data_IF_350813900044
#
_entry.id   IF_350813900044
#
_cell.length_a   1.000
_cell.length_b   1.000
_cell.length_c   1.000
_cell.angle_alpha   90.00
_cell.angle_beta   90.00
_cell.angle_gamma   90.00
#
_symmetry.space_group_name_H-M   'P 1'
#
loop_
_entity.id
_entity.type
_entity.pdbx_description
1 polymer ?
#
# COMPACT_ATOMS: atom_id res chain seq x y z
N UNK A 1 -2.40 14.77 25.91
CA UNK A 1 -2.00 12.95 25.23
C UNK A 1 -0.33 12.66 25.98
N UNK A 2 -0.98 11.46 26.75
CA UNK A 2 0.20 10.77 26.77
C UNK A 2 1.40 10.38 25.88
N UNK A 3 2.65 10.52 26.00
CA UNK A 3 3.55 10.27 25.56
C UNK A 3 3.23 8.77 25.16
N UNK A 4 2.79 7.69 25.87
CA UNK A 4 2.94 6.35 25.74
C UNK A 4 1.58 6.17 24.42
N UNK A 5 0.44 7.16 24.34
CA UNK A 5 -0.44 7.18 23.20
C UNK A 5 0.18 7.49 22.09
N UNK A 6 1.13 8.37 21.98
CA UNK A 6 1.41 8.84 20.86
C UNK A 6 2.49 7.69 20.30
N UNK A 7 3.29 7.70 20.64
CA UNK A 7 4.46 6.75 20.60
C UNK A 7 3.81 5.22 20.10
N UNK A 8 2.69 4.69 20.74
CA UNK A 8 1.55 3.93 19.70
C UNK A 8 1.02 4.18 18.64
N UNK A 9 0.34 5.65 18.78
CA UNK A 9 -0.33 5.81 17.34
C UNK A 9 1.00 6.22 16.08
N UNK A 10 2.22 6.60 16.61
CA UNK A 10 2.87 6.67 15.64
C UNK A 10 3.58 5.25 14.76
N UNK A 11 3.77 4.47 15.66
CA UNK A 11 4.20 2.76 15.19
C UNK A 11 3.17 2.31 14.81
N UNK A 12 1.80 2.74 15.27
CA UNK A 12 0.79 1.91 14.17
C UNK A 12 0.23 2.20 12.81
N UNK A 13 0.60 3.55 12.86
CA UNK A 13 0.75 4.10 11.52
C UNK A 13 1.94 3.87 10.83
N UNK A 14 3.06 3.65 11.50
CA UNK A 14 4.16 3.20 10.59
C UNK A 14 4.13 1.86 9.74
N UNK A 15 3.51 0.70 10.39
CA UNK A 15 2.56 -0.61 10.74
C UNK A 15 2.05 -0.37 9.34
N UNK A 16 0.70 0.43 9.18
CA UNK A 16 -0.08 0.79 8.07
C UNK A 16 0.35 1.12 6.93
N UNK A 17 1.35 2.32 7.21
CA UNK A 17 2.38 2.43 5.76
C UNK A 17 3.46 1.66 5.48
N UNK A 18 3.71 0.77 6.07
CA UNK A 18 4.50 -0.81 5.31
C UNK A 18 3.65 -1.57 4.81
N UNK A 19 2.23 -1.62 5.33
CA UNK A 19 1.04 -3.05 5.32
C UNK A 19 0.45 -2.09 3.64
N UNK A 20 0.97 -0.99 3.28
CA UNK A 20 0.54 -0.50 1.99
C UNK A 20 1.38 -0.99 0.69
N UNK A 21 2.51 -1.96 1.22
CA UNK A 21 2.95 -2.39 -0.13
C UNK A 21 2.42 -4.08 -0.19
N UNK A 22 1.14 -4.19 0.54
CA UNK A 22 0.92 -5.96 0.44
C UNK A 22 -0.12 -5.74 -1.15
N UNK A 23 0.18 -6.65 -2.13
CA UNK A 23 -0.89 -7.16 -3.05
C UNK A 23 -1.77 -7.83 -3.05
N UNK A 24 -2.91 -7.45 -1.94
CA UNK A 24 -4.00 -7.15 -1.66
C UNK A 24 -4.97 -8.39 -2.40
N UNK A 25 -5.12 -7.53 -3.71
CA UNK A 25 -5.69 -8.62 -4.64
C UNK A 25 -5.52 -10.02 -4.73
N UNK A 26 -4.60 -10.13 -4.65
CA UNK A 26 -3.98 -11.84 -5.02
C UNK A 26 -4.95 -12.61 -4.14
N UNK A 27 -5.26 -11.82 -3.03
CA UNK A 27 -6.10 -12.40 -2.00
C UNK A 27 -7.64 -13.03 -2.18
N UNK A 28 -8.15 -12.12 -3.60
CA UNK A 28 -9.28 -12.01 -3.83
C UNK A 28 -9.58 -13.14 -5.41
N UNK A 29 -10.65 -14.18 -4.50
CA UNK A 29 -10.56 -15.35 -6.04
C UNK A 29 -11.62 -14.68 -6.46
N UNK A 30 -12.02 -13.74 -6.92
CA UNK A 30 -12.87 -12.95 -8.26
C UNK A 30 -11.88 -12.33 -9.00
N UNK A 31 -10.82 -12.06 -8.54
CA UNK A 31 -9.69 -11.18 -9.15
C UNK A 31 -9.13 -12.08 -10.79
N UNK A 32 -9.54 -11.67 -11.52
CA UNK A 32 -8.87 -12.08 -12.92
C UNK A 32 -7.30 -12.22 -13.28
N UNK A 33 -6.52 -13.38 -12.71
CA UNK A 33 -5.31 -13.19 -12.77
C UNK A 33 -4.17 -13.41 -14.51
N UNK A 34 -5.39 -13.30 -15.09
CA UNK A 34 -5.10 -13.82 -16.60
C UNK A 34 -4.44 -12.52 -16.97
N UNK A 35 -5.02 -11.36 -16.73
CA UNK A 35 -4.94 -9.84 -16.85
C UNK A 35 -3.14 -9.65 -16.96
N UNK A 36 -2.89 -9.90 -15.57
CA UNK A 36 -1.23 -9.72 -15.45
C UNK A 36 -0.44 -11.35 -14.94
N UNK A 37 0.26 -11.61 -16.36
CA UNK A 37 1.58 -13.02 -16.38
C UNK A 37 1.82 -13.28 -14.93
N UNK A 38 2.62 -11.99 -14.37
CA UNK A 38 3.17 -12.22 -13.00
C UNK A 38 2.42 -12.68 -11.86
N UNK A 39 1.13 -12.24 -11.50
CA UNK A 39 0.26 -12.56 -10.88
C UNK A 39 -0.46 -13.93 -10.83
N UNK A 40 -0.03 -14.45 -11.80
CA UNK A 40 -0.82 -15.82 -12.61
C UNK A 40 0.96 -16.84 -11.96
N UNK A 41 1.90 -16.21 -12.17
CA UNK A 41 3.02 -16.85 -11.84
C UNK A 41 3.12 -16.73 -10.33
N UNK A 42 2.59 -15.40 -9.77
CA UNK A 42 2.69 -15.55 -7.89
C UNK A 42 1.63 -17.03 -7.61
N UNK A 43 0.45 -16.65 -7.75
CA UNK A 43 -0.33 -17.19 -7.03
C UNK A 43 -0.13 -19.29 -7.42
N UNK A 44 0.46 -19.76 -8.98
CA UNK A 44 0.91 -20.79 -8.80
C UNK A 44 1.93 -20.86 -8.28
N UNK A 45 2.72 -20.25 -7.58
CA UNK A 45 3.94 -20.41 -7.23
C UNK A 45 3.42 -20.95 -5.43
N UNK A 46 2.63 -19.63 -4.95
CA UNK A 46 1.73 -19.67 -3.64
C UNK A 46 1.21 -21.17 -3.44
N UNK A 47 0.65 -22.03 -4.12
CA UNK A 47 -0.23 -23.23 -4.43
C UNK A 47 1.22 -24.05 -4.21
N UNK A 48 1.98 -24.04 -4.85
CA UNK A 48 3.32 -24.88 -5.67
C UNK A 48 3.66 -25.38 -3.61
N UNK A 49 3.70 -24.01 -2.79
CA UNK A 49 4.38 -24.02 -1.32
C UNK A 49 3.21 -24.39 -0.84
N UNK A 50 1.99 -24.35 -0.77
CA UNK A 50 1.26 -24.84 0.18
C UNK A 50 0.64 -26.55 -0.09
N UNK A 51 0.64 -26.97 -1.22
CA UNK A 51 0.92 -28.24 -1.75
C UNK A 51 1.90 -29.21 -0.74
N UNK A 52 3.10 -28.63 -0.85
CA UNK A 52 4.39 -29.00 -0.56
C UNK A 52 4.45 -29.36 1.30
N UNK A 53 3.70 -28.11 1.93
CA UNK A 53 3.35 -27.58 3.55
C UNK A 53 2.61 -28.39 3.65
N UNK A 54 1.33 -29.04 3.08
CA UNK A 54 0.20 -30.15 3.33
C UNK A 54 0.66 -31.42 2.99
N UNK A 55 1.09 -31.75 2.37
CA UNK A 55 1.80 -32.86 1.68
C UNK A 55 0.45 -33.14 0.91
N UNK A 56 -0.15 -32.87 -0.29
CA UNK A 56 -1.75 -32.76 -0.77
C UNK A 56 -0.73 -32.64 -2.58
N UNK A 57 -1.72 -32.69 -3.03
CA UNK A 57 -1.55 -31.87 -4.79
C UNK A 57 -1.74 -30.49 -4.58
N UNK A 58 -1.58 -30.07 -5.59
CA UNK A 58 -1.83 -28.27 -6.03
C UNK A 58 -3.81 -28.51 -6.30
N UNK A 59 -4.09 -27.50 -5.12
CA UNK A 59 -5.40 -26.77 -5.07
C UNK A 59 -5.82 -25.69 -5.65
N UNK A 60 -6.03 -25.68 -6.96
CA UNK A 60 -6.67 -24.42 -7.74
C UNK A 60 -7.53 -23.48 -6.79
N UNK A 61 -7.91 -23.67 -5.54
CA UNK A 61 -8.95 -22.76 -4.94
C UNK A 61 -8.12 -22.27 -3.92
N UNK A 62 -6.85 -22.83 -3.95
CA UNK A 62 -6.06 -21.93 -2.58
C UNK A 62 -5.41 -20.50 -2.88
N UNK A 63 -5.74 -19.77 -1.91
CA UNK A 63 -5.46 -18.22 -2.49
C UNK A 63 -4.59 -18.00 -1.06
N UNK A 64 -3.57 -16.95 -1.25
CA UNK A 64 -2.84 -16.29 -0.02
C UNK A 64 -4.10 -15.98 0.75
N UNK A 65 -4.37 -15.79 2.30
CA UNK A 65 -4.93 -15.12 3.04
C UNK A 65 -4.11 -13.42 2.91
N UNK A 66 -4.67 -12.30 3.29
CA UNK A 66 -4.06 -11.15 3.64
C UNK A 66 -2.39 -11.22 4.84
N UNK A 67 -2.46 -11.96 5.76
CA UNK A 67 -1.51 -12.36 6.39
C UNK A 67 -0.58 -12.90 6.04
N UNK A 68 -0.68 -13.93 4.90
CA UNK A 68 0.18 -14.18 4.06
C UNK A 68 1.22 -13.30 3.35
N UNK A 69 0.19 -12.34 2.61
CA UNK A 69 0.60 -11.28 1.80
C UNK A 69 1.35 -10.50 2.30
N UNK A 70 0.92 -10.10 3.80
CA UNK A 70 2.16 -9.25 4.75
C UNK A 70 3.29 -10.20 4.78
N UNK A 71 3.17 -11.42 4.87
CA UNK A 71 4.67 -12.28 5.43
C UNK A 71 6.02 -11.96 5.09
N UNK A 72 6.95 -11.96 5.35
CA UNK A 72 8.45 -11.80 4.82
C UNK A 72 8.85 -13.09 4.51
N UNK A 73 8.45 -14.02 4.93
CA UNK A 73 8.33 -15.32 4.08
C UNK A 73 7.85 -15.80 2.79
N UNK A 74 7.40 -14.78 2.41
CA UNK A 74 6.61 -14.90 0.82
C UNK A 74 6.32 -13.83 0.11
N UNK A 75 8.09 -13.05 0.66
CA UNK A 75 8.30 -11.64 0.12
C UNK A 75 8.64 -12.09 -1.76
N UNK A 76 9.84 -13.12 -1.30
CA UNK A 76 10.32 -13.14 -2.16
C UNK A 76 10.29 -14.64 -3.01
N UNK A 77 10.48 -14.86 -4.52
CA UNK A 77 10.22 -15.94 -4.95
C UNK A 77 11.86 -17.21 -4.27
N UNK A 78 11.42 -17.85 -4.63
CA UNK A 78 12.47 -18.87 -4.03
C UNK A 78 13.29 -19.13 -5.09
N UNK A 79 14.56 -19.97 -5.11
CA UNK A 79 15.39 -20.79 -6.25
C UNK A 79 15.14 -22.40 -5.80
N UNK A 80 15.60 -23.12 -6.38
CA UNK A 80 15.79 -24.92 -5.91
C UNK A 80 16.35 -25.03 -5.36
N UNK A 81 17.27 -24.10 -4.65
CA UNK A 81 17.85 -24.13 -3.39
C UNK A 81 17.16 -23.51 -1.95
N UNK A 82 15.70 -23.47 -2.32
CA UNK A 82 15.18 -22.08 -1.16
C UNK A 82 15.73 -21.40 -0.67
N UNK A 83 16.85 -20.83 -1.61
CA UNK A 83 17.28 -19.15 -1.45
C UNK A 83 16.45 -17.69 -2.08
N UNK A 84 16.02 -16.76 -1.37
CA UNK A 84 15.73 -15.53 -1.55
C UNK A 84 16.03 -14.94 -3.01
N UNK A 85 15.26 -15.34 -3.95
CA UNK A 85 15.54 -14.72 -5.64
C UNK A 85 15.52 -12.64 -4.86
N UNK A 86 15.96 -12.16 -4.35
CA UNK A 86 16.23 -10.69 -4.11
C UNK A 86 17.41 -9.93 -4.81
N UNK A 87 16.66 -9.68 -5.75
CA UNK A 87 17.56 -8.90 -6.88
C UNK A 87 16.61 -7.78 -7.38
N UNK A 88 17.17 -6.89 -7.82
CA UNK A 88 16.72 -5.20 -8.58
C UNK A 88 16.48 -6.19 -9.98
N UNK A 89 16.55 -7.01 -10.21
CA UNK A 89 15.69 -7.59 -11.91
C UNK A 89 14.63 -8.47 -11.01
N UNK A 90 14.54 -8.76 -9.87
CA UNK A 90 13.20 -9.90 -9.66
C UNK A 90 12.10 -9.36 -9.10
N UNK A 91 11.06 -9.45 -9.46
CA UNK A 91 9.75 -8.62 -8.79
C UNK A 91 9.10 -9.93 -7.68
N UNK A 92 9.27 -8.58 -6.73
CA UNK A 92 8.28 -9.45 -5.40
C UNK A 92 7.84 -10.42 -5.68
N UNK A 93 7.22 -11.55 -4.57
CA UNK A 93 6.58 -12.54 -5.00
C UNK A 93 5.13 -11.77 -4.32
N UNK A 94 4.61 -11.72 -2.48
CA UNK A 94 3.93 -10.80 -1.86
C UNK A 94 3.99 -9.97 -1.58
N UNK A 95 5.40 -9.20 -1.49
CA UNK A 95 5.85 -8.26 -1.21
C UNK A 95 5.59 -7.49 0.40
N UNK A 96 5.18 -8.46 1.29
CA UNK A 96 5.14 -8.26 2.66
C UNK A 96 6.96 -7.78 3.40
N UNK A 97 6.71 -7.55 4.30
CA UNK A 97 7.86 -6.76 4.93
C UNK A 97 8.13 -7.53 6.57
N UNK A 98 6.31 -7.75 7.05
CA UNK A 98 6.31 -8.21 8.71
C UNK A 98 6.52 -9.60 8.94
N UNK A 99 6.74 -10.03 10.04
CA UNK A 99 6.87 -11.45 10.85
C UNK A 99 6.00 -11.77 10.83
N UNK A 100 6.00 -13.22 10.55
CA UNK A 100 4.86 -14.00 10.66
C UNK A 100 3.92 -13.75 11.59
N UNK A 101 4.20 -12.93 13.06
CA UNK A 101 3.50 -13.00 14.29
C UNK A 101 3.12 -11.26 13.97
N UNK A 102 3.93 -10.96 12.97
CA UNK A 102 3.43 -9.23 13.51
C UNK A 102 2.27 -9.48 12.13
N UNK A 103 2.26 -10.14 10.97
CA UNK A 103 0.94 -9.85 10.20
C UNK A 103 -0.39 -10.73 10.51
N UNK A 104 -0.27 -11.37 11.31
CA UNK A 104 -1.30 -12.09 11.95
C UNK A 104 -1.82 -10.98 12.74
N UNK A 105 -1.55 -10.53 13.72
CA UNK A 105 -1.75 -9.68 14.45
C UNK A 105 -2.09 -8.38 14.03
N UNK A 106 -1.71 -7.95 13.49
CA UNK A 106 -2.32 -6.71 12.22
C UNK A 106 -3.41 -6.99 11.77
N UNK A 107 -4.09 -8.29 11.22
CA UNK A 107 -5.02 -8.56 10.85
C UNK A 107 -5.94 -8.83 11.76
N UNK A 108 -5.43 -9.01 12.94
CA UNK A 108 -6.60 -9.32 14.44
C UNK A 108 -7.21 -7.74 15.17
N UNK A 109 -6.76 -6.75 13.53
CA UNK A 109 -7.02 -5.12 14.30
C UNK A 109 -7.23 -4.66 13.15
N UNK A 110 -6.50 -5.01 12.48
CA UNK A 110 -7.09 -4.11 11.00
C UNK A 110 -8.07 -4.73 9.97
N UNK A 111 -9.29 -4.53 9.22
CA UNK A 111 -10.22 -5.28 8.53
C UNK A 111 -9.42 -4.45 7.40
N UNK A 112 -9.20 -4.99 5.88
CA UNK A 112 -8.77 -4.00 4.58
C UNK A 112 -10.20 -4.75 4.33
N UNK A 113 -11.06 -3.04 3.70
CA UNK A 113 -12.13 -2.83 3.30
C UNK A 113 -11.70 -2.51 1.54
N UNK A 114 -10.92 -1.65 0.86
CA UNK A 114 -10.79 -1.45 -0.66
C UNK A 114 -9.21 -1.71 -1.02
N UNK A 115 -8.71 -2.19 -1.98
CA UNK A 115 -7.84 -2.13 -2.50
C UNK A 115 -7.86 -1.68 -3.90
N UNK A 116 -6.76 -0.63 -4.33
CA UNK A 116 -6.15 -0.12 -5.31
C UNK A 116 -4.85 -1.06 -5.47
N UNK A 117 -4.74 -2.40 -6.22
CA UNK A 117 -3.80 -3.07 -7.01
C UNK A 117 -2.85 -1.72 -8.03
N UNK A 118 -1.45 -2.21 -7.75
CA UNK A 118 -0.53 -1.02 -8.30
C UNK A 118 -1.21 -1.19 -9.79
N UNK A 119 -1.41 0.23 -10.24
CA UNK A 119 -1.60 0.71 -11.75
C UNK A 119 -0.68 1.01 -12.29
N UNK A 120 -1.03 1.37 -13.97
CA UNK A 120 0.01 0.92 -14.86
C UNK A 120 1.35 2.48 -14.74
N UNK A 121 0.76 3.26 -13.76
CA UNK A 121 1.71 4.59 -13.25
C UNK A 121 2.53 4.25 -12.09
N UNK A 122 1.74 3.26 -11.40
CA UNK A 122 2.83 2.67 -9.96
C UNK A 122 1.71 2.93 -8.72
N UNK A 123 0.35 3.58 -8.75
CA UNK A 123 0.14 4.02 -7.79
C UNK A 123 -0.76 2.57 -7.17
N UNK A 124 -0.67 2.60 -5.68
CA UNK A 124 -1.34 1.85 -5.20
C UNK A 124 -1.72 2.06 -3.84
N UNK A 125 -2.99 1.78 -3.30
CA UNK A 125 -3.99 2.60 -1.90
C UNK A 125 -4.30 1.52 -1.38
N UNK A 126 -4.69 1.50 0.04
CA UNK A 126 -5.66 0.47 1.02
C UNK A 126 -5.74 1.05 2.03
N UNK A 127 -7.56 0.86 1.94
CA UNK A 127 -8.72 0.86 3.30
C UNK A 127 -8.48 0.20 3.86
N UNK A 128 -8.00 0.53 5.10
CA UNK A 128 -8.22 -0.04 6.37
C UNK A 128 -8.89 0.94 7.49
N UNK A 129 -9.69 -0.63 7.82
CA UNK A 129 -10.59 -0.40 9.47
C UNK A 129 -9.96 -0.77 10.85
N UNK A 130 -9.62 0.25 11.08
CA UNK A 130 -9.08 0.11 12.96
C UNK A 130 -10.25 -0.69 13.70
N UNK A 131 -10.34 -1.70 13.74
CA UNK A 131 -11.12 -2.74 15.27
C UNK A 131 -10.84 -2.21 16.38
N UNK A 132 -10.18 -1.26 16.66
CA UNK A 132 -9.89 -0.58 17.92
C UNK A 132 -9.34 0.53 18.00
N UNK A 133 -10.19 1.13 17.18
CA UNK A 133 -10.40 2.95 17.17
C UNK A 133 -10.92 3.36 18.34
N UNK A 134 -10.02 4.43 18.66
CA UNK A 134 -10.57 5.38 20.10
C UNK A 134 -11.56 6.05 19.81
N UNK A 135 -12.06 6.61 18.25
CA UNK A 135 -12.81 7.64 17.56
C UNK A 135 -13.44 7.10 16.37
N UNK A 136 -14.52 7.39 16.23
CA UNK A 136 -15.03 7.15 14.78
C UNK A 136 -14.58 7.81 13.65
N UNK A 137 -13.69 9.01 13.99
CA UNK A 137 -12.95 9.24 12.94
C UNK A 137 -11.53 8.87 12.62
N UNK A 138 -10.90 7.75 13.73
CA UNK A 138 -9.48 7.58 13.26
C UNK A 138 -10.07 6.04 13.01
N UNK A 139 -11.27 5.58 12.97
CA UNK A 139 -11.44 4.08 12.86
C UNK A 139 -11.17 3.69 11.14
N UNK A 140 -11.22 4.75 9.90
CA UNK A 140 -10.88 4.37 8.68
C UNK A 140 -9.66 5.05 8.26
N UNK A 141 -8.66 4.44 7.46
CA UNK A 141 -7.49 4.93 7.45
C UNK A 141 -6.65 4.28 5.86
N UNK A 142 -6.42 5.25 5.05
CA UNK A 142 -6.38 5.06 3.62
C UNK A 142 -4.88 5.48 3.89
N UNK A 143 -4.24 3.58 3.31
CA UNK A 143 -2.62 3.73 3.43
C UNK A 143 -2.47 4.03 2.19
N UNK A 144 -1.27 4.86 1.42
CA UNK A 144 -1.18 4.95 0.12
C UNK A 144 0.65 4.29 0.26
N UNK A 145 0.72 3.54 -1.42
CA UNK A 145 1.59 3.24 -1.36
C UNK A 145 3.13 4.64 -1.76
N UNK A 146 4.26 3.65 -1.09
CA UNK A 146 5.12 4.07 -2.19
C UNK A 146 5.98 3.72 -3.81
N UNK A 147 6.48 4.26 -4.57
CA UNK A 147 7.09 3.76 -5.49
C UNK A 147 8.45 4.04 -5.29
N UNK A 148 9.50 2.97 -5.79
CA UNK A 148 10.31 3.77 -5.65
C UNK A 148 11.23 4.31 -6.42
N UNK A 149 11.48 5.88 -6.09
CA UNK A 149 12.04 7.06 -6.65
C UNK A 149 13.22 7.73 -5.52
N UNK A 150 14.42 7.78 -5.95
CA UNK A 150 15.16 8.42 -5.21
C UNK A 150 14.62 9.75 -4.62
N UNK A 151 14.97 10.20 -3.10
CA UNK A 151 14.65 11.21 -3.33
C UNK A 151 15.51 12.76 -3.66
N UNK A 152 16.07 12.40 -4.48
CA UNK A 152 16.79 13.58 -5.18
C UNK A 152 16.37 13.42 -6.28
N UNK A 153 15.71 12.55 -7.22
CA UNK A 153 14.64 12.49 -7.87
C UNK A 153 13.44 13.19 -7.69
N UNK A 154 12.99 13.05 -6.47
CA UNK A 154 11.31 13.63 -6.35
C UNK A 154 12.31 15.48 -5.49
N UNK A 155 13.20 15.50 -5.55
CA UNK A 155 13.75 16.78 -5.15
C UNK A 155 13.80 17.39 -6.43
N UNK A 156 14.20 16.90 -7.51
CA UNK A 156 14.68 17.67 -8.94
C UNK A 156 13.04 17.77 -9.29
N UNK A 157 11.88 16.67 -9.21
CA UNK A 157 11.03 16.71 -9.85
C UNK A 157 10.07 17.96 -8.89
N UNK A 158 10.17 18.49 -7.88
CA UNK A 158 9.90 19.37 -7.19
C UNK A 158 10.22 20.79 -7.18
N UNK A 159 11.32 21.16 -7.83
CA UNK A 159 12.38 21.90 -8.67
C UNK A 159 11.65 21.90 -10.09
N UNK A 160 11.64 21.12 -10.63
CA UNK A 160 11.05 21.22 -12.63
C UNK A 160 10.32 21.84 -12.92
N UNK A 161 9.03 21.21 -11.48
CA UNK A 161 7.83 21.94 -11.63
C UNK A 161 7.70 23.25 -12.06
N UNK A 162 8.28 23.68 -11.40
CA UNK A 162 8.32 25.25 -11.41
C UNK A 162 9.20 25.60 -12.64
N UNK A 163 9.93 25.51 -13.19
CA UNK A 163 10.75 25.51 -14.24
C UNK A 163 10.47 25.02 -15.52
N UNK A 164 9.61 24.05 -15.97
CA UNK A 164 8.85 23.10 -17.05
C UNK A 164 9.31 23.02 -17.72
N UNK A 165 10.29 22.13 -17.46
CA UNK A 165 11.29 20.86 -18.49
C UNK A 165 10.11 19.54 -18.18
N UNK A 166 10.29 19.15 -19.55
CA UNK A 166 9.53 17.63 -19.98
C UNK A 166 10.36 16.51 -19.58
N UNK A 167 10.62 15.81 -18.42
CA UNK A 167 11.00 15.21 -17.53
C UNK A 167 10.14 13.71 -17.68
N UNK A 168 10.45 12.62 -18.56
CA UNK A 168 9.38 11.48 -18.48
C UNK A 168 9.38 11.15 -16.82
N UNK A 169 9.91 11.24 -15.82
CA UNK A 169 9.39 10.84 -14.40
C UNK A 169 8.62 11.69 -13.64
N UNK A 170 8.18 12.95 -14.34
CA UNK A 170 7.28 13.70 -13.88
C UNK A 170 6.16 13.12 -14.50
N UNK A 171 5.79 12.75 -15.88
CA UNK A 171 4.67 12.74 -16.28
C UNK A 171 4.15 11.15 -14.83
N UNK A 172 4.90 10.45 -14.66
CA UNK A 172 5.24 9.08 -13.97
C UNK A 172 3.98 10.04 -12.49
N UNK A 173 4.55 10.29 -11.35
CA UNK A 173 4.25 11.34 -10.30
C UNK A 173 3.30 11.69 -10.71
N UNK A 174 2.65 12.95 -11.64
CA UNK A 174 1.34 13.24 -12.02
C UNK A 174 0.85 12.46 -12.36
N UNK A 175 0.72 11.35 -12.96
CA UNK A 175 0.01 10.26 -13.58
C UNK A 175 -0.94 9.04 -12.15
N UNK A 176 0.43 9.05 -11.15
CA UNK A 176 -0.14 8.62 -9.83
C UNK A 176 -0.78 9.29 -9.33
N UNK A 177 -0.39 10.65 -9.09
CA UNK A 177 -1.70 11.49 -8.44
C UNK A 177 -3.45 11.39 -9.43
N UNK A 178 -3.37 11.56 -10.61
CA UNK A 178 -4.25 11.69 -11.00
C UNK A 178 -5.01 10.17 -10.95
N UNK A 179 -4.25 8.75 -11.03
CA UNK A 179 -5.11 7.75 -10.71
C UNK A 179 -5.30 7.48 -8.66
N UNK A 180 -4.74 8.33 -7.98
CA UNK A 180 -5.29 8.44 -6.88
C UNK A 180 -6.42 9.73 -6.65
N UNK A 181 -6.65 10.45 -7.58
CA UNK A 181 -8.14 11.40 -7.38
C UNK A 181 -8.90 10.38 -7.92
N UNK A 182 -8.32 9.61 -9.01
CA UNK A 182 -9.61 8.55 -10.08
C UNK A 182 -10.06 7.84 -8.91
N UNK A 183 -9.01 6.64 -7.97
CA UNK A 183 -9.23 5.67 -7.25
C UNK A 183 -10.14 6.44 -5.92
N UNK A 184 -9.60 7.92 -5.95
CA UNK A 184 -11.08 8.05 -4.68
C UNK A 184 -12.63 8.68 -4.87
N UNK A 185 -12.63 9.50 -6.53
CA UNK A 185 -13.73 9.92 -6.88
C UNK A 185 -14.58 8.89 -7.89
N UNK A 186 -14.44 7.39 -8.12
CA UNK A 186 -15.00 6.12 -8.58
C UNK A 186 -15.02 5.45 -7.74
N UNK A 187 -13.68 5.43 -6.38
CA UNK A 187 -14.22 3.44 -5.58
C UNK A 187 -14.64 4.64 -4.39
N UNK A 188 -13.34 5.49 -3.63
CA UNK A 188 -13.52 4.95 -1.84
C UNK A 188 -14.73 6.02 -1.63
N UNK A 189 -15.03 7.08 -2.79
CA UNK A 189 -16.01 8.71 -2.28
C UNK A 189 -17.53 7.62 -2.32
N UNK A 190 -17.99 6.69 -3.18
CA UNK A 190 -19.35 6.16 -3.40
C UNK A 190 -19.22 4.91 -1.91
N UNK A 191 -17.94 4.09 -1.70
CA UNK A 191 -17.71 3.30 -0.49
C UNK A 191 -18.23 4.22 0.99
N UNK A 192 -17.40 5.40 0.88
CA UNK A 192 -17.67 6.46 2.51
C UNK A 192 -18.90 7.06 2.48
N UNK A 193 -19.35 6.97 1.37
CA UNK A 193 -20.95 7.69 1.52
C UNK A 193 -21.88 6.52 2.07
N UNK A 194 -21.89 5.59 1.33
CA UNK A 194 -22.26 4.38 1.65
C UNK A 194 -22.44 3.54 3.04
N UNK A 195 -21.07 3.67 3.03
CA UNK A 195 -21.05 3.09 5.18
C UNK A 195 -21.04 4.47 6.19
N UNK A 196 -21.48 5.85 5.60
CA UNK A 196 -21.70 7.26 6.64
C UNK A 196 -20.08 7.48 7.26
N UNK A 197 -18.95 7.33 6.29
CA UNK A 197 -17.63 7.30 6.68
C UNK A 197 -17.60 9.13 6.59
N UNK A 198 -16.83 10.27 7.42
CA UNK A 198 -17.02 11.46 7.13
C UNK A 198 -15.66 11.60 7.13
N UNK A 199 -14.95 11.23 7.89
CA UNK A 199 -13.62 11.27 8.48
C UNK A 199 -12.60 10.42 8.40
N UNK A 200 -11.55 10.24 7.82
CA UNK A 200 -10.63 9.14 7.48
C UNK A 200 -8.79 9.93 7.99
N UNK A 201 -8.16 8.79 8.36
CA UNK A 201 -6.72 8.97 8.41
C UNK A 201 -6.10 8.56 7.11
N UNK A 202 -4.83 9.35 6.67
CA UNK A 202 -4.39 9.47 5.33
C UNK A 202 -2.80 8.93 6.02
N UNK A 203 -2.06 7.97 5.37
CA UNK A 203 -0.79 7.48 5.79
C UNK A 203 0.19 6.65 4.68
N UNK A 204 1.58 7.56 4.69
CA UNK A 204 2.40 7.18 3.62
C UNK A 204 3.58 7.28 4.03
N UNK A 205 4.31 6.32 3.35
CA UNK A 205 5.79 6.25 3.32
C UNK A 205 6.52 6.85 1.44
N UNK A 206 7.64 7.25 2.20
CA UNK A 206 8.39 8.01 0.48
C UNK A 206 7.65 8.68 -0.48
N UNK A 207 7.24 8.19 -1.63
CA UNK A 207 6.65 9.08 -2.89
C UNK A 207 4.96 8.83 -2.29
N UNK A 208 4.50 7.62 -1.61
CA UNK A 208 3.08 7.19 -0.94
C UNK A 208 2.74 8.50 0.18
N UNK A 209 4.09 8.81 0.68
CA UNK A 209 3.73 10.38 1.77
C UNK A 209 3.62 11.75 1.20
N UNK A 210 4.17 11.75 -0.07
CA UNK A 210 4.07 12.79 -0.91
C UNK A 210 2.46 12.84 -1.60
N UNK A 211 2.37 11.64 -2.03
CA UNK A 211 0.94 11.93 -2.79
C UNK A 211 0.09 11.88 -0.82
N UNK A 212 -0.16 11.23 -0.12
CA UNK A 212 -0.82 11.33 1.18
C UNK A 212 -1.06 12.84 1.53
N UNK A 213 0.41 14.01 1.09
CA UNK A 213 -0.01 15.24 1.65
C UNK A 213 -0.93 15.84 0.62
N UNK A 214 -1.04 15.18 -0.84
CA UNK A 214 -1.48 16.10 -1.88
C UNK A 214 -2.93 15.44 -1.58
N UNK A 215 -3.31 14.34 -1.01
CA UNK A 215 -4.44 13.58 -0.86
C UNK A 215 -5.36 14.69 0.00
N UNK A 216 -4.43 14.98 1.02
CA UNK A 216 -4.78 16.04 2.52
C UNK A 216 -5.02 17.22 1.68
N UNK A 217 -4.67 17.69 0.91
CA UNK A 217 -4.73 19.38 0.44
C UNK A 217 -5.85 18.98 -0.67
N UNK A 218 -6.09 18.08 -1.56
CA UNK A 218 -7.02 18.23 -2.55
C UNK A 218 -8.75 17.97 -1.80
N UNK A 219 -8.65 17.25 -0.58
CA UNK A 219 -9.49 16.72 -0.22
C UNK A 219 -9.56 17.27 1.70
N UNK A 220 -9.66 18.55 2.15
CA UNK A 220 -9.13 18.45 3.44
C UNK A 220 -10.68 18.46 4.19
N UNK A 221 -11.91 18.28 4.05
CA UNK A 221 -12.60 18.25 4.74
C UNK A 221 -12.89 16.85 4.85
N UNK A 222 -12.14 15.50 4.42
CA UNK A 222 -12.50 14.06 4.91
C UNK A 222 -11.30 13.66 5.45
N UNK A 223 -10.40 14.76 6.00
CA UNK A 223 -9.12 14.36 6.32
C UNK A 223 -9.43 14.61 8.16
N UNK A 224 -8.82 13.38 9.32
CA UNK A 224 -8.73 13.74 10.35
C UNK A 224 -7.16 14.03 11.02
N UNK A 225 -6.47 12.92 10.52
CA UNK A 225 -5.11 13.10 10.64
C UNK A 225 -4.06 13.05 9.51
N UNK A 226 -2.99 13.36 9.51
CA UNK A 226 -2.24 12.64 8.38
C UNK A 226 -0.75 12.43 8.85
N UNK A 227 -0.52 10.95 8.64
CA UNK A 227 0.73 10.74 8.97
C UNK A 227 1.89 10.39 7.37
N UNK A 228 2.90 11.07 7.58
CA UNK A 228 4.15 10.96 6.79
C UNK A 228 5.73 10.32 7.24
N UNK A 229 6.14 9.22 6.30
CA UNK A 229 7.54 8.75 6.99
C UNK A 229 8.49 8.51 5.37
N UNK A 230 9.35 9.12 5.67
CA UNK A 230 10.85 9.70 4.99
C UNK A 230 9.70 10.21 3.70
N UNK A 231 8.70 11.20 3.37
CA UNK A 231 8.24 11.73 2.29
C UNK A 231 9.32 12.99 2.55
N UNK A 232 9.24 13.46 0.73
CA UNK A 232 9.68 14.61 0.46
C UNK A 232 8.99 15.29 0.71
N UNK A 233 9.39 16.76 1.18
CA UNK A 233 8.13 17.85 1.38
C UNK A 233 8.12 18.64 0.41
N UNK A 234 6.68 18.92 0.22
CA UNK A 234 6.33 19.81 -0.69
C UNK A 234 6.71 21.20 0.17
N UNK A 235 7.93 21.84 -0.18
CA UNK A 235 8.11 23.78 0.52
C UNK A 235 7.41 24.16 -0.25
N UNK A 236 6.30 25.08 -0.05
CA UNK A 236 6.18 26.31 -0.69
C UNK A 236 7.33 27.00 -0.57
N UNK A 237 7.53 27.35 -1.33
CA UNK A 237 8.63 28.74 -1.31
C UNK A 237 8.17 30.09 -0.79
N UNK A 238 8.58 30.26 0.49
CA UNK A 238 8.23 31.25 0.96
C UNK A 238 8.74 32.48 -0.10
N UNK A 239 8.29 33.20 -0.92
CA UNK A 239 8.06 34.54 -1.48
C UNK A 239 7.80 35.55 -1.03
#
# INVERSE_FOLDING_TARGET
MNNKVMINRLKDNAELAMAAYGYFHLADSKYDFNKDEIDKRRLKYFREIKAKELGGDLDENTYPTHADILNIEYKYFKDKNSKPQDSWYHKHFLGGDFSPTQSKRFFERYDLLEHCPNTDSGFSATLFKDTKADSKDSEYILAIRGTEFKLEQIQDLLNDYYIGTNNSDMNRVIEQYFDMLLFYEETLKPLLQEKGITKINVVGHSLGGYLTQLFALSYPNIINEVYTYNAPLESRSVA
#
